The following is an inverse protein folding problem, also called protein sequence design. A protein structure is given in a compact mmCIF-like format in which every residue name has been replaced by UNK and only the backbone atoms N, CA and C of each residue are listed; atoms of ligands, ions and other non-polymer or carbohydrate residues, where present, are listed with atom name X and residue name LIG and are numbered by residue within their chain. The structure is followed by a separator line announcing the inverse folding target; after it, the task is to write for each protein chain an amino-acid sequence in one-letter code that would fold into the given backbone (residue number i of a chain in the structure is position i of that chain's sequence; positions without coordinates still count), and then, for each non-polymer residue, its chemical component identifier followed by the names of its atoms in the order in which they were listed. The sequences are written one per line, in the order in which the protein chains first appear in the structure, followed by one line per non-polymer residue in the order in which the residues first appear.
data_IF_745095896138
#
_entry.id   IF_745095896138
#
_cell.length_a   1.000
_cell.length_b   1.000
_cell.length_c   1.000
_cell.angle_alpha   90.00
_cell.angle_beta   90.00
_cell.angle_gamma   90.00
#
_symmetry.space_group_name_H-M   'P 1'
#
loop_
_entity.id
_entity.type
_entity.pdbx_description
1 polymer ?
#
# COMPACT_ATOMS: atom_id res chain seq x y z
N UNK A 1 -76.98 -21.64 5.24
CA UNK A 1 -75.74 -21.27 6.16
C UNK A 1 -74.19 -21.50 5.37
N UNK A 2 -73.69 -20.67 4.44
CA UNK A 2 -72.35 -21.25 4.03
C UNK A 2 -71.66 -22.54 5.16
N UNK A 3 -70.78 -23.29 3.56
CA UNK A 3 -70.36 -24.65 4.62
C UNK A 3 -69.14 -23.24 5.44
N UNK A 4 -68.09 -24.18 5.94
CA UNK A 4 -66.71 -23.85 6.67
C UNK A 4 -65.61 -23.84 5.46
N UNK A 5 -65.86 -24.59 4.63
CA UNK A 5 -64.98 -24.24 3.15
C UNK A 5 -65.04 -23.03 2.57
N UNK A 6 -66.72 -22.52 2.08
CA UNK A 6 -67.26 -21.64 1.33
C UNK A 6 -66.52 -20.48 2.03
N UNK A 7 -66.40 -20.55 3.23
CA UNK A 7 -66.19 -19.43 4.19
C UNK A 7 -64.23 -18.86 4.68
N UNK A 8 -63.82 -19.71 4.65
CA UNK A 8 -62.56 -19.87 4.71
C UNK A 8 -61.92 -19.41 2.84
N UNK A 9 -62.74 -19.99 2.19
CA UNK A 9 -62.29 -20.01 0.43
C UNK A 9 -62.40 -18.20 0.22
N UNK A 10 -63.93 -17.60 0.39
CA UNK A 10 -63.76 -16.28 0.51
C UNK A 10 -63.03 -15.78 1.34
N UNK A 11 -62.11 -15.58 2.61
CA UNK A 11 -61.54 -15.13 3.47
C UNK A 11 -59.89 -15.60 2.96
N UNK A 12 -59.77 -16.48 2.41
CA UNK A 12 -58.41 -16.80 1.02
C UNK A 12 -58.39 -15.82 0.63
N UNK A 13 -58.88 -15.75 0.01
CA UNK A 13 -58.97 -14.82 -1.56
C UNK A 13 -59.19 -13.37 -1.21
N UNK A 14 -59.80 -12.64 -0.17
CA UNK A 14 -59.81 -11.47 0.59
C UNK A 14 -58.32 -11.34 1.35
N UNK A 15 -57.26 -12.55 1.51
CA UNK A 15 -55.95 -12.27 1.74
C UNK A 15 -55.98 -11.95 3.76
N UNK A 16 -57.58 -12.64 4.10
CA UNK A 16 -57.38 -12.79 5.59
C UNK A 16 -56.99 -13.83 6.35
N UNK A 17 -56.45 -14.95 5.95
CA UNK A 17 -56.68 -16.21 6.52
C UNK A 17 -55.18 -16.20 7.18
N UNK A 18 -54.92 -17.37 8.33
CA UNK A 18 -54.29 -17.41 8.93
C UNK A 18 -53.56 -18.86 8.43
N UNK A 19 -52.13 -19.20 8.56
CA UNK A 19 -51.70 -20.17 8.40
C UNK A 19 -52.36 -21.40 9.25
N UNK A 20 -53.01 -21.39 10.32
CA UNK A 20 -53.51 -22.55 10.52
C UNK A 20 -54.98 -22.77 9.97
N UNK A 21 -55.56 -21.54 9.52
CA UNK A 21 -56.52 -21.54 8.22
C UNK A 21 -56.14 -22.36 7.44
N UNK A 22 -55.27 -21.64 6.48
CA UNK A 22 -54.95 -22.00 5.67
C UNK A 22 -54.54 -23.68 5.42
N UNK A 23 -53.99 -24.94 6.35
CA UNK A 23 -53.99 -26.10 6.39
C UNK A 23 -55.19 -26.74 6.71
N UNK A 24 -56.33 -26.24 7.23
CA UNK A 24 -57.15 -26.54 7.28
C UNK A 24 -58.16 -26.59 6.10
N UNK A 25 -57.88 -25.44 4.99
CA UNK A 25 -58.71 -25.22 4.17
C UNK A 25 -58.24 -26.48 2.99
N UNK A 26 -56.83 -26.58 2.89
CA UNK A 26 -55.89 -27.46 2.08
C UNK A 26 -56.64 -28.80 1.96
N UNK A 27 -57.34 -28.90 3.46
CA UNK A 27 -57.42 -30.16 4.00
C UNK A 27 -58.83 -30.94 3.09
N UNK A 28 -60.34 -29.33 3.87
CA UNK A 28 -60.77 -29.41 3.44
C UNK A 28 -61.75 -29.47 2.02
N UNK A 29 -60.38 -28.87 0.87
CA UNK A 29 -60.46 -28.67 -0.35
C UNK A 29 -60.13 -30.01 -0.98
N UNK A 30 -59.45 -31.20 -0.18
CA UNK A 30 -58.61 -32.31 -0.71
C UNK A 30 -60.03 -33.27 -0.44
N UNK A 31 -60.68 -33.20 0.68
CA UNK A 31 -62.13 -34.13 0.94
C UNK A 31 -63.21 -33.45 0.17
N UNK A 32 -63.21 -32.54 -0.50
CA UNK A 32 -64.47 -32.19 -1.21
C UNK A 32 -64.55 -32.64 -2.57
N UNK A 33 -66.01 -33.21 -3.03
CA UNK A 33 -65.91 -33.58 -4.05
C UNK A 33 -66.56 -32.46 -4.86
N UNK A 34 -66.75 -31.03 -4.65
CA UNK A 34 -66.86 -29.62 -5.21
C UNK A 34 -65.59 -29.03 -5.04
N UNK A 35 -65.97 -28.03 -5.97
CA UNK A 35 -64.39 -27.13 -6.04
C UNK A 35 -63.15 -27.77 -7.15
N UNK A 36 -63.52 -28.10 -8.00
CA UNK A 36 -62.60 -28.89 -9.03
C UNK A 36 -61.51 -27.82 -9.43
N UNK A 37 -61.87 -26.23 -9.24
CA UNK A 37 -60.79 -25.12 -10.25
C UNK A 37 -60.35 -25.15 -8.64
N UNK A 38 -60.31 -25.05 -7.69
CA UNK A 38 -59.24 -24.33 -6.92
C UNK A 38 -58.87 -25.54 -6.07
N UNK A 39 -59.63 -27.12 -5.86
CA UNK A 39 -58.40 -28.12 -6.41
C UNK A 39 -57.21 -28.05 -6.81
N UNK A 40 -57.73 -27.72 -8.38
CA UNK A 40 -56.19 -28.01 -9.21
C UNK A 40 -54.94 -27.00 -8.99
N UNK A 41 -56.00 -25.85 -8.47
CA UNK A 41 -55.08 -24.77 -7.91
C UNK A 41 -54.03 -25.01 -6.63
N UNK A 42 -54.77 -25.76 -5.77
CA UNK A 42 -54.06 -25.84 -4.75
C UNK A 42 -52.85 -27.16 -4.83
N UNK A 43 -53.20 -28.10 -5.91
CA UNK A 43 -52.42 -29.48 -6.21
C UNK A 43 -51.32 -28.52 -7.37
N UNK A 44 -51.45 -27.34 -8.03
CA UNK A 44 -50.59 -26.95 -8.79
C UNK A 44 -49.32 -26.16 -8.36
N UNK A 45 -50.24 -25.74 -7.47
CA UNK A 45 -48.89 -25.03 -6.18
C UNK A 45 -47.98 -26.01 -5.45
N UNK A 46 -48.21 -27.10 -4.77
CA UNK A 46 -48.08 -28.09 -4.43
C UNK A 46 -47.02 -28.43 -5.37
N UNK A 47 -46.95 -28.92 -6.67
CA UNK A 47 -46.08 -29.32 -7.24
C UNK A 47 -45.14 -28.67 -7.89
N UNK A 48 -45.18 -27.16 -8.11
CA UNK A 48 -44.25 -25.99 -8.03
C UNK A 48 -43.27 -26.00 -6.95
N UNK A 49 -43.97 -26.24 -5.78
CA UNK A 49 -43.12 -26.42 -4.27
C UNK A 49 -42.35 -27.27 -4.26
N UNK A 50 -42.87 -28.56 -4.51
CA UNK A 50 -41.55 -29.44 -5.00
C UNK A 50 -40.57 -29.77 -5.90
N UNK A 51 -40.71 -29.06 -6.83
CA UNK A 51 -40.00 -28.68 -8.24
C UNK A 51 -38.65 -28.27 -7.15
N UNK A 52 -37.40 -28.41 -7.36
CA UNK A 52 -35.94 -28.48 -6.91
C UNK A 52 -35.89 -26.73 -7.63
N UNK A 53 -35.22 -25.65 -7.08
CA UNK A 53 -35.37 -24.55 -7.61
C UNK A 53 -33.96 -24.40 -8.32
N UNK A 54 -34.46 -24.02 -9.87
CA UNK A 54 -33.54 -24.25 -10.70
C UNK A 54 -32.20 -22.86 -9.73
N UNK A 55 -31.33 -23.91 -9.93
CA UNK A 55 -29.66 -23.30 -9.41
C UNK A 55 -29.27 -22.67 -10.83
N UNK A 56 -29.46 -21.09 -10.29
CA UNK A 56 -28.83 -20.46 -11.12
C UNK A 56 -27.18 -20.47 -11.38
N UNK A 57 -26.14 -20.76 -12.19
CA UNK A 57 -24.76 -20.81 -12.04
C UNK A 57 -24.67 -19.48 -12.32
N UNK A 58 -24.57 -19.26 -10.35
CA UNK A 58 -23.52 -17.76 -10.41
C UNK A 58 -22.35 -17.71 -10.72
N UNK A 59 -22.52 -16.73 -11.96
CA UNK A 59 -21.04 -16.40 -12.61
C UNK A 59 -20.05 -16.47 -11.31
N UNK A 60 -19.02 -17.41 -12.11
CA UNK A 60 -17.63 -18.10 -11.18
C UNK A 60 -16.66 -17.06 -11.06
N UNK A 61 -16.09 -16.56 -9.68
CA UNK A 61 -15.53 -15.82 -9.12
C UNK A 61 -14.37 -15.56 -9.60
N UNK A 62 -14.26 -14.36 -10.58
CA UNK A 62 -12.73 -13.74 -10.96
C UNK A 62 -11.64 -14.44 -10.56
N UNK A 63 -11.03 -15.14 -11.43
CA UNK A 63 -9.67 -15.88 -11.44
C UNK A 63 -8.59 -15.49 -10.56
N UNK A 64 -8.76 -16.28 -9.18
CA UNK A 64 -7.92 -16.38 -7.92
C UNK A 64 -6.50 -16.38 -8.11
N UNK A 65 -6.43 -16.88 -9.50
CA UNK A 65 -4.76 -17.13 -10.14
C UNK A 65 -3.49 -16.15 -10.06
N UNK A 66 -4.40 -14.86 -10.65
CA UNK A 66 -3.62 -13.57 -10.62
C UNK A 66 -3.37 -13.00 -9.03
N UNK A 67 -3.85 -13.39 -8.01
CA UNK A 67 -4.13 -12.90 -6.99
C UNK A 67 -2.77 -13.36 -6.74
N UNK A 68 -2.71 -14.75 -6.54
CA UNK A 68 -1.71 -15.59 -5.98
C UNK A 68 -0.12 -15.26 -6.56
N UNK A 69 0.31 -14.86 -8.23
CA UNK A 69 0.87 -14.46 -8.64
C UNK A 69 1.48 -12.79 -8.16
N UNK A 70 0.38 -11.73 -8.07
CA UNK A 70 0.86 -10.46 -7.15
C UNK A 70 1.50 -10.78 -6.03
N UNK A 71 1.19 -11.49 -5.10
CA UNK A 71 1.61 -11.67 -3.94
C UNK A 71 3.21 -12.07 -4.17
N UNK A 72 3.22 -12.78 -4.85
CA UNK A 72 4.95 -12.66 -5.90
C UNK A 72 5.82 -11.68 -6.07
N UNK A 73 5.02 -11.17 -6.75
CA UNK A 73 5.45 -9.83 -7.97
C UNK A 73 5.68 -8.79 -6.38
N UNK A 74 5.10 -8.57 -5.39
CA UNK A 74 4.96 -7.68 -4.77
C UNK A 74 6.61 -7.98 -3.73
N UNK A 75 6.85 -9.10 -3.43
CA UNK A 75 8.14 -9.17 -2.66
C UNK A 75 9.11 -9.21 -3.11
N UNK A 76 9.24 -9.82 -4.57
CA UNK A 76 10.66 -9.48 -5.83
C UNK A 76 10.81 -8.11 -6.02
N UNK A 77 9.60 -6.63 -6.13
CA UNK A 77 9.68 -5.45 -6.00
C UNK A 77 10.45 -4.75 -5.09
N UNK A 78 9.76 -5.65 -3.65
CA UNK A 78 10.19 -4.68 -2.20
C UNK A 78 11.86 -5.14 -2.43
N UNK A 79 12.44 -6.37 -2.73
CA UNK A 79 13.42 -6.02 -2.49
C UNK A 79 14.47 -5.96 -3.68
N UNK A 80 14.02 -5.43 -4.81
CA UNK A 80 14.41 -5.02 -5.89
C UNK A 80 15.00 -3.42 -5.51
N UNK A 81 13.77 -2.45 -4.75
CA UNK A 81 13.86 -1.12 -4.19
C UNK A 81 14.53 -1.35 -3.12
N UNK A 82 14.70 -2.06 -2.40
CA UNK A 82 15.76 -2.17 -0.95
C UNK A 82 17.05 -2.24 -1.04
N UNK A 83 17.61 -3.56 -2.10
CA UNK A 83 18.80 -3.05 -2.83
C UNK A 83 19.41 -2.29 -3.77
N UNK A 84 18.69 -1.76 -4.37
CA UNK A 84 19.16 -0.09 -5.22
C UNK A 84 19.03 0.75 -4.01
N UNK A 85 18.23 0.70 -3.18
CA UNK A 85 18.33 2.21 -2.05
C UNK A 85 19.39 1.53 -1.02
N UNK A 86 19.53 0.49 -1.05
CA UNK A 86 20.82 0.74 0.45
C UNK A 86 22.35 0.46 -0.73
N UNK A 87 22.64 0.39 -1.82
CA UNK A 87 23.18 0.09 -2.80
C UNK A 87 23.81 1.72 -2.85
N UNK A 88 22.96 2.70 -3.20
CA UNK A 88 23.12 4.13 -3.42
C UNK A 88 23.61 4.59 -2.13
N UNK A 89 22.53 4.09 -0.61
CA UNK A 89 23.31 4.50 0.34
C UNK A 89 25.00 4.55 0.93
N UNK A 90 25.24 3.12 0.37
CA UNK A 90 26.44 2.87 0.85
C UNK A 90 27.41 3.79 -0.50
N UNK A 91 27.12 4.01 -1.47
CA UNK A 91 28.25 5.02 -2.98
C UNK A 91 28.13 5.83 -1.98
N UNK A 92 26.88 6.60 -1.75
CA UNK A 92 26.79 8.13 -1.10
C UNK A 92 27.83 8.09 0.37
N UNK A 93 27.82 7.29 0.98
CA UNK A 93 28.79 7.12 2.56
C UNK A 93 30.14 7.02 2.05
N UNK A 94 30.63 6.32 1.54
CA UNK A 94 32.13 5.98 0.91
C UNK A 94 32.68 7.47 -0.16
N UNK A 95 31.78 8.05 -1.02
CA UNK A 95 31.91 9.70 -0.98
C UNK A 95 32.08 10.03 -0.49
N UNK A 96 31.77 10.18 0.63
CA UNK A 96 31.52 10.99 1.79
C UNK A 96 32.60 10.91 2.35
N UNK A 97 32.76 9.58 2.89
CA UNK A 97 34.00 9.54 3.57
C UNK A 97 35.51 9.96 3.10
N UNK A 98 35.44 9.24 1.58
CA UNK A 98 36.26 10.05 1.17
C UNK A 98 36.60 11.03 0.64
N UNK A 99 35.55 12.11 0.89
CA UNK A 99 36.05 13.33 0.35
C UNK A 99 36.57 14.28 2.02
N UNK A 100 35.59 13.45 3.01
CA UNK A 100 36.26 14.20 4.32
C UNK A 100 38.10 13.87 4.66
N UNK A 101 38.04 12.71 3.88
CA UNK A 101 39.63 12.22 3.98
C UNK A 101 40.53 13.07 3.30
N UNK A 102 39.68 13.44 2.02
CA UNK A 102 40.79 14.49 0.79
C UNK A 102 40.86 15.92 1.88
N UNK A 103 39.88 16.59 2.23
CA UNK A 103 40.18 17.80 2.78
C UNK A 103 40.58 17.97 4.57
N UNK A 104 40.92 16.29 5.32
CA UNK A 104 41.43 16.69 6.08
C UNK A 104 43.32 16.64 5.67
N UNK A 105 43.52 16.59 4.69
CA UNK A 105 44.74 16.25 3.89
C UNK A 105 44.94 17.48 3.27
N UNK A 106 44.42 18.00 2.97
CA UNK A 106 44.17 19.43 2.14
C UNK A 106 43.87 20.53 3.67
N UNK A 107 43.21 19.90 4.51
CA UNK A 107 43.89 20.99 5.75
C UNK A 107 45.22 20.95 6.12
N UNK A 108 45.55 19.70 6.28
CA UNK A 108 47.08 19.78 6.74
C UNK A 108 48.66 20.02 5.93
N UNK A 109 48.14 20.29 4.84
CA UNK A 109 48.75 21.10 3.49
C UNK A 109 49.18 22.64 3.83
N UNK A 110 47.32 22.87 4.18
CA UNK A 110 47.09 24.31 4.05
C UNK A 110 47.88 25.04 5.27
N UNK A 111 47.54 24.11 6.86
CA UNK A 111 48.37 24.61 7.51
C UNK A 111 50.21 24.78 7.48
N UNK A 112 50.91 23.66 6.78
CA UNK A 112 52.05 23.57 6.51
C UNK A 112 52.82 24.86 5.40
N UNK A 113 51.88 24.91 4.49
CA UNK A 113 51.78 26.49 3.73
C UNK A 113 51.79 28.03 4.19
N UNK A 114 50.99 27.72 5.36
CA UNK A 114 50.80 28.88 5.78
C UNK A 114 51.71 29.21 7.06
N UNK A 115 52.46 28.27 7.72
CA UNK A 115 53.85 27.95 8.48
C UNK A 115 54.85 28.79 7.32
N UNK A 116 55.06 28.23 6.57
CA UNK A 116 55.73 28.39 5.29
C UNK A 116 55.80 29.43 5.07
N UNK A 117 54.85 30.35 4.29
CA UNK A 117 54.84 31.89 4.33
C UNK A 117 55.19 32.67 4.92
N UNK A 118 54.66 32.44 7.22
CA UNK A 118 55.31 33.06 7.93
C UNK A 118 56.37 33.17 8.06
N UNK A 119 56.95 32.30 8.10
CA UNK A 119 58.31 32.05 7.95
C UNK A 119 59.09 33.04 6.56
N UNK A 120 58.90 32.99 5.85
CA UNK A 120 59.44 33.24 4.49
C UNK A 120 59.05 35.07 4.84
N UNK A 121 58.08 35.46 5.25
CA UNK A 121 57.86 36.78 5.59
C UNK A 121 58.86 37.66 6.72
N UNK A 122 58.78 36.73 8.08
CA UNK A 122 59.98 36.92 8.67
C UNK A 122 61.96 37.08 8.35
N UNK A 123 61.62 35.63 6.97
CA UNK A 123 63.19 35.97 6.75
C UNK A 123 63.32 37.69 5.68
N UNK A 124 61.88 38.07 5.12
CA UNK A 124 61.60 38.81 4.54
C UNK A 124 61.71 40.54 5.29
N UNK A 125 61.51 40.38 6.31
CA UNK A 125 61.65 41.61 7.23
C UNK A 125 63.45 41.44 7.87
N UNK A 126 63.84 40.32 8.28
CA UNK A 126 65.46 40.11 8.62
C UNK A 126 65.71 40.30 7.47
N UNK A 127 65.68 40.42 5.90
CA UNK A 127 66.86 40.61 5.03
C UNK A 127 66.93 42.54 5.02
N UNK A 128 65.75 42.90 5.61
CA UNK A 128 65.76 44.18 5.74
C UNK A 128 66.63 44.83 7.33
N UNK A 129 66.97 44.46 7.77
CA UNK A 129 67.44 44.24 9.21
C UNK A 129 68.97 43.81 8.97
N UNK A 130 69.45 42.59 8.70
CA UNK A 130 70.84 42.41 8.57
C UNK A 130 71.51 43.21 6.90
N UNK A 131 70.68 44.13 6.34
CA UNK A 131 71.29 44.97 5.49
C UNK A 131 72.33 45.98 6.05
N UNK A 132 73.46 45.50 7.17
CA UNK A 132 74.18 46.33 8.01
C UNK A 132 74.73 47.77 6.89
N UNK A 133 75.05 47.41 5.77
CA UNK A 133 75.95 48.24 4.77
C UNK A 133 74.74 49.26 4.56
N UNK A 134 73.44 49.11 5.05
CA UNK A 134 72.98 50.68 4.92
C UNK A 134 72.44 51.52 5.62
N UNK A 135 72.48 50.71 6.94
CA UNK A 135 72.44 51.16 8.35
C UNK A 135 73.59 51.91 8.90
N UNK A 136 75.24 51.39 8.59
CA UNK A 136 76.13 52.12 8.50
C UNK A 136 76.82 52.42 7.38
N UNK A 137 76.50 53.66 7.47
CA UNK A 137 77.57 54.55 6.05
C UNK A 137 78.78 54.42 6.86
N UNK A 138 79.48 53.19 6.41
CA UNK A 138 81.08 53.00 6.60
C UNK A 138 81.67 53.38 5.49
N UNK A 139 81.95 54.78 5.40
CA UNK A 139 82.74 55.00 4.98
C UNK A 139 84.21 54.83 4.51
N UNK A 140 84.62 54.34 3.97
CA UNK A 140 86.09 53.57 3.58
C UNK A 140 86.88 54.57 3.36
N UNK A 141 87.72 55.24 4.26
CA UNK A 141 88.16 56.30 3.87
C UNK A 141 90.30 55.71 3.38
N UNK A 142 90.00 55.70 2.37
CA UNK A 142 92.00 54.97 1.91
C UNK A 142 92.37 56.28 1.72
N UNK A 143 93.49 56.26 2.73
CA UNK A 143 95.01 56.73 2.55
C UNK A 143 95.93 55.99 1.90
#
# INVERSE_FOLDING_TARGET
MKDRLEKLLDKYWEGETSLEEEKELKNLVSLSDGHLEEKEFFLGTKAIAEQEPVLFPMPGSRSLIFSKWMKIAAVLVFFLISTTVIYKMEMQRAEKEAYEQVMQEFALIQTNMRKGTESLELMGDFKHLSTTQEIFNIKDHKE
#
